data_IF_504535534390
#
_entry.id   IF_504535534390
#
_cell.length_a   1.000
_cell.length_b   1.000
_cell.length_c   1.000
_cell.angle_alpha   90.00
_cell.angle_beta   90.00
_cell.angle_gamma   90.00
#
_symmetry.space_group_name_H-M   'P 1'
#
loop_
_entity.id
_entity.type
_entity.pdbx_description
1 polymer ?
#
# COMPACT_ATOMS: atom_id res chain seq x y z
N UNK A 1 7.53 9.80 47.58
CA UNK A 1 6.35 10.13 48.08
C UNK A 1 5.14 10.25 47.63
N UNK A 2 4.35 9.56 47.57
CA UNK A 2 3.71 8.46 48.22
C UNK A 2 2.75 7.62 47.26
N UNK A 3 3.15 5.73 47.65
CA UNK A 3 2.65 4.87 47.06
C UNK A 3 0.74 5.22 47.40
N UNK A 4 0.17 4.37 46.95
CA UNK A 4 -1.04 3.83 47.11
C UNK A 4 -1.88 3.02 46.42
N UNK A 5 -1.39 1.38 46.98
CA UNK A 5 -1.73 0.44 46.67
C UNK A 5 -3.24 0.57 47.38
N UNK A 6 -4.08 -0.37 46.33
CA UNK A 6 -5.43 -1.05 46.71
C UNK A 6 -5.74 -2.33 46.09
N UNK A 7 -5.90 -3.00 47.43
CA UNK A 7 -6.17 -4.68 47.62
C UNK A 7 -7.20 -5.48 46.69
N UNK A 8 -6.77 -6.54 46.18
CA UNK A 8 -7.47 -7.23 46.14
C UNK A 8 -8.64 -7.94 47.14
N UNK A 9 -9.99 -8.18 46.81
CA UNK A 9 -10.46 -8.95 47.30
C UNK A 9 -11.54 -10.23 46.95
N UNK A 10 -11.04 -11.28 46.91
CA UNK A 10 -11.77 -12.37 46.57
C UNK A 10 -12.67 -12.80 47.66
N UNK A 11 -13.39 -13.82 47.12
CA UNK A 11 -14.57 -14.23 48.28
C UNK A 11 -15.54 -15.15 47.27
N UNK A 12 -15.45 -16.73 47.15
CA UNK A 12 -16.34 -17.48 46.87
C UNK A 12 -17.32 -17.95 48.54
N UNK A 13 -18.08 -18.88 48.78
CA UNK A 13 -17.90 -20.44 48.26
C UNK A 13 -19.19 -21.04 47.65
N UNK A 14 -19.19 -22.31 47.23
CA UNK A 14 -19.99 -23.11 47.14
C UNK A 14 -21.19 -22.95 48.23
N UNK A 15 -22.22 -24.00 48.01
CA UNK A 15 -22.62 -24.95 48.30
C UNK A 15 -24.11 -25.81 47.72
N UNK A 16 -24.29 -26.83 47.76
CA UNK A 16 -24.85 -28.25 47.40
C UNK A 16 -26.51 -28.05 47.63
N UNK A 17 -27.03 -28.59 46.91
CA UNK A 17 -27.59 -29.43 47.28
C UNK A 17 -28.87 -30.18 46.36
N UNK A 18 -28.59 -31.66 46.08
CA UNK A 18 -29.59 -32.21 45.89
C UNK A 18 -30.91 -32.10 45.98
N UNK A 19 -32.31 -32.57 45.60
CA UNK A 19 -33.30 -33.24 45.42
C UNK A 19 -34.33 -33.63 44.36
N UNK A 20 -34.27 -35.04 44.82
CA UNK A 20 -35.38 -35.66 43.49
C UNK A 20 -36.93 -35.30 43.85
N UNK A 21 -37.85 -35.39 42.61
CA UNK A 21 -38.94 -35.32 42.51
C UNK A 21 -39.77 -35.66 41.32
N UNK A 22 -40.22 -36.39 41.39
CA UNK A 22 -41.05 -37.28 39.82
C UNK A 22 -42.37 -36.30 40.21
N UNK A 23 -43.22 -36.19 38.91
CA UNK A 23 -43.85 -35.83 38.89
C UNK A 23 -44.24 -35.68 37.01
N UNK A 24 -44.68 -36.12 36.45
CA UNK A 24 -45.60 -36.71 34.83
C UNK A 24 -46.83 -34.85 34.99
N UNK A 25 -46.79 -34.50 33.84
CA UNK A 25 -47.80 -33.13 33.66
C UNK A 25 -47.66 -32.90 31.85
N UNK A 26 -48.75 -33.25 30.55
CA UNK A 26 -48.39 -33.02 29.65
C UNK A 26 -48.94 -31.67 29.29
N UNK A 27 -47.93 -30.56 29.01
CA UNK A 27 -48.74 -29.52 28.39
C UNK A 27 -47.62 -28.82 27.47
N UNK A 28 -48.31 -28.98 26.24
CA UNK A 28 -47.83 -28.30 24.73
C UNK A 28 -48.22 -26.78 25.18
N UNK A 29 -47.03 -26.31 24.90
CA UNK A 29 -47.18 -24.52 24.39
C UNK A 29 -45.61 -24.35 23.40
N UNK A 30 -46.19 -24.36 22.23
CA UNK A 30 -44.48 -24.13 21.81
C UNK A 30 -44.47 -22.04 21.39
N UNK A 31 -43.37 -22.06 22.40
CA UNK A 31 -42.86 -21.00 21.85
C UNK A 31 -41.22 -21.20 21.48
N UNK A 32 -41.18 -21.43 20.60
CA UNK A 32 -39.95 -21.49 19.69
C UNK A 32 -38.99 -20.28 19.88
N UNK A 33 -38.24 -19.80 20.86
CA UNK A 33 -37.37 -18.99 20.77
C UNK A 33 -35.74 -19.90 20.05
N UNK A 34 -35.96 -19.23 18.45
CA UNK A 34 -35.22 -19.36 17.96
C UNK A 34 -33.68 -18.65 18.56
N UNK A 35 -33.42 -18.96 19.62
CA UNK A 35 -31.77 -18.11 19.26
C UNK A 35 -30.53 -18.70 18.38
N UNK A 36 -31.58 -18.65 17.08
CA UNK A 36 -30.13 -18.98 16.54
C UNK A 36 -28.90 -18.08 16.59
N UNK A 37 -27.91 -18.26 17.31
CA UNK A 37 -26.89 -18.10 17.32
C UNK A 37 -26.47 -18.49 15.73
N UNK A 38 -26.06 -17.18 15.02
CA UNK A 38 -25.68 -17.36 13.97
C UNK A 38 -24.21 -17.65 14.28
N UNK A 39 -23.39 -19.21 13.99
CA UNK A 39 -22.45 -19.43 14.53
C UNK A 39 -21.96 -18.79 12.65
N UNK A 40 -20.73 -18.08 12.75
CA UNK A 40 -20.50 -17.44 11.79
C UNK A 40 -18.92 -18.51 11.15
N UNK A 41 -19.04 -18.26 9.64
CA UNK A 41 -17.90 -18.95 9.22
C UNK A 41 -16.66 -18.16 9.69
N UNK A 42 -15.71 -19.39 9.62
CA UNK A 42 -14.22 -19.42 9.40
C UNK A 42 -13.81 -19.79 7.87
N UNK A 43 -12.93 -18.39 7.74
CA UNK A 43 -11.72 -18.64 6.41
C UNK A 43 -10.45 -18.04 7.11
N UNK A 44 -9.85 -19.00 7.06
CA UNK A 44 -8.33 -19.03 6.35
C UNK A 44 -7.60 -18.87 5.50
N UNK A 45 -6.93 -17.39 5.69
CA UNK A 45 -6.41 -16.53 4.33
C UNK A 45 -5.16 -16.54 4.61
N UNK A 46 -4.54 -16.68 3.26
CA UNK A 46 -2.91 -16.63 3.41
C UNK A 46 -2.68 -15.17 2.45
N UNK A 47 -1.88 -14.35 3.35
CA UNK A 47 -1.55 -13.15 2.60
C UNK A 47 0.20 -13.20 2.68
N UNK A 48 0.74 -13.07 1.17
CA UNK A 48 2.14 -13.52 0.92
C UNK A 48 2.70 -11.98 0.37
N UNK A 49 3.70 -11.50 1.82
CA UNK A 49 4.52 -9.81 1.27
C UNK A 49 5.59 -9.90 1.10
N UNK A 50 6.32 -9.29 0.08
CA UNK A 50 7.23 -9.19 -0.79
C UNK A 50 8.76 -9.14 0.31
N UNK A 51 8.33 -8.17 1.00
CA UNK A 51 9.22 -7.90 2.00
C UNK A 51 8.55 -6.94 3.57
N UNK A 52 8.63 -6.95 4.20
CA UNK A 52 8.37 -6.39 5.72
C UNK A 52 8.66 -4.97 5.58
N UNK A 53 9.70 -4.81 5.43
CA UNK A 53 10.95 -3.85 5.87
C UNK A 53 10.74 -2.42 4.83
N UNK A 54 10.01 -2.79 3.95
CA UNK A 54 9.21 -1.54 3.09
C UNK A 54 8.09 -0.80 3.85
N UNK A 55 8.02 0.45 3.76
CA UNK A 55 7.50 1.54 4.49
C UNK A 55 6.08 1.60 4.25
N UNK A 56 5.89 1.74 2.41
CA UNK A 56 4.35 1.29 2.35
C UNK A 56 3.69 0.19 2.22
N UNK A 57 4.57 -1.05 2.46
CA UNK A 57 4.02 -2.25 2.65
C UNK A 57 3.41 -2.51 4.09
N UNK A 58 4.16 -2.09 5.04
CA UNK A 58 3.90 -1.69 6.17
C UNK A 58 2.81 -1.32 6.63
N UNK A 59 2.67 -0.02 5.63
CA UNK A 59 0.81 0.64 6.18
C UNK A 59 -0.15 -0.14 5.21
N UNK A 60 -0.19 -0.71 4.44
CA UNK A 60 -1.21 -1.47 3.45
C UNK A 60 -1.38 -2.99 4.22
N UNK A 61 -0.27 -3.52 4.91
CA UNK A 61 -0.56 -4.94 5.43
C UNK A 61 -1.12 -4.60 7.05
N UNK A 62 -0.74 -3.83 7.84
CA UNK A 62 -1.24 -3.49 8.97
C UNK A 62 -2.84 -2.93 8.62
N UNK A 63 -3.56 -1.80 7.94
CA UNK A 63 -4.75 -1.89 7.55
C UNK A 63 -5.57 -2.38 7.06
N UNK A 64 -4.77 -3.60 6.25
CA UNK A 64 -5.66 -5.13 5.67
C UNK A 64 -5.88 -5.92 6.48
N UNK A 65 -4.64 -6.03 7.82
CA UNK A 65 -5.38 -6.95 9.08
C UNK A 65 -6.18 -6.63 9.84
N UNK A 66 -5.96 -4.84 10.32
CA UNK A 66 -7.22 -4.18 10.63
C UNK A 66 -8.69 -4.90 10.35
N UNK A 67 -8.57 -4.32 9.09
CA UNK A 67 -9.74 -4.30 8.30
C UNK A 67 -10.69 -6.03 8.06
N UNK A 68 -9.63 -6.74 7.75
CA UNK A 68 -10.32 -7.88 8.33
C UNK A 68 -10.97 -8.60 9.58
N UNK A 69 -10.34 -7.48 10.46
CA UNK A 69 -10.80 -7.62 12.32
C UNK A 69 -12.18 -6.67 12.31
N UNK A 70 -12.27 -6.12 11.48
CA UNK A 70 -13.44 -4.80 11.59
C UNK A 70 -14.61 -5.63 10.76
N UNK A 71 -14.49 -6.36 9.48
CA UNK A 71 -15.42 -7.15 8.50
C UNK A 71 -16.06 -8.17 9.75
N UNK A 72 -15.19 -8.94 10.13
CA UNK A 72 -15.55 -10.18 11.16
C UNK A 72 -16.40 -9.48 12.28
N UNK A 73 -16.10 -8.43 13.10
CA UNK A 73 -17.10 -8.07 13.87
C UNK A 73 -18.63 -7.45 13.01
N UNK A 74 -18.26 -6.94 12.16
CA UNK A 74 -19.70 -6.71 11.72
C UNK A 74 -20.52 -7.79 11.10
N UNK A 75 -19.89 -8.48 10.66
CA UNK A 75 -20.96 -9.56 9.51
C UNK A 75 -21.10 -11.17 10.81
N UNK A 76 -20.00 -10.66 11.68
CA UNK A 76 -20.08 -12.20 12.98
C UNK A 76 -19.04 -13.86 12.35
N UNK A 77 -18.65 -13.30 11.07
CA UNK A 77 -17.72 -14.33 11.07
C UNK A 77 -16.34 -14.07 11.43
N UNK A 78 -15.04 -15.30 11.30
CA UNK A 78 -13.47 -15.37 11.61
C UNK A 78 -12.62 -15.10 10.74
N UNK A 79 -11.84 -14.54 10.07
CA UNK A 79 -10.98 -14.42 9.39
C UNK A 79 -9.57 -14.53 9.71
N UNK A 80 -8.76 -15.66 9.56
CA UNK A 80 -7.99 -15.66 10.00
C UNK A 80 -6.67 -15.27 9.13
N UNK A 81 -6.30 -14.24 9.18
CA UNK A 81 -5.18 -14.10 7.99
C UNK A 81 -3.75 -14.01 8.79
N UNK A 82 -3.43 -15.19 8.05
CA UNK A 82 -1.97 -15.38 7.93
C UNK A 82 -0.84 -14.59 7.09
N UNK A 83 -0.15 -13.45 7.76
CA UNK A 83 1.17 -12.87 7.02
C UNK A 83 2.31 -13.33 6.72
N UNK A 84 3.41 -13.39 5.88
CA UNK A 84 4.34 -13.89 5.84
C UNK A 84 5.10 -12.47 4.76
N UNK A 85 6.40 -12.93 5.55
CA UNK A 85 7.24 -12.12 5.07
C UNK A 85 8.51 -12.53 3.79
N UNK A 86 7.89 -12.77 2.80
CA UNK A 86 9.02 -13.25 1.59
C UNK A 86 10.20 -12.82 1.22
N UNK A 87 10.88 -11.46 2.26
CA UNK A 87 12.27 -11.13 2.30
C UNK A 87 12.86 -10.61 1.04
N UNK A 88 11.65 -10.14 0.14
CA UNK A 88 12.36 -10.08 -1.44
C UNK A 88 12.84 -11.22 -2.13
N UNK A 89 12.99 -12.70 -1.07
CA UNK A 89 13.30 -13.76 -1.98
C UNK A 89 12.36 -14.18 -2.76
N UNK A 90 12.50 -14.53 -4.12
CA UNK A 90 11.38 -15.29 -4.88
C UNK A 90 11.50 -17.06 -4.81
N UNK A 91 12.38 -17.26 -4.56
CA UNK A 91 12.42 -18.71 -3.93
C UNK A 91 11.28 -19.13 -2.61
N UNK A 92 11.83 -18.34 -1.97
CA UNK A 92 10.88 -18.17 -0.55
C UNK A 92 9.35 -17.78 -0.70
N UNK A 93 9.15 -17.00 -1.66
CA UNK A 93 7.43 -16.78 -1.92
C UNK A 93 7.24 -18.18 -2.30
N UNK A 94 7.60 -18.67 -3.53
CA UNK A 94 7.57 -19.53 -4.00
C UNK A 94 6.98 -20.76 -3.27
N UNK A 95 8.21 -20.99 -2.15
CA UNK A 95 7.23 -22.07 -0.75
C UNK A 95 6.32 -21.69 -0.06
N UNK A 96 6.17 -19.99 0.49
CA UNK A 96 5.12 -19.61 0.95
C UNK A 96 3.58 -20.10 0.82
N UNK A 97 3.79 -19.60 -0.92
CA UNK A 97 2.22 -20.23 -2.04
C UNK A 97 2.20 -21.15 -1.91
N UNK A 98 2.97 -22.33 -1.79
CA UNK A 98 2.84 -23.46 -1.99
C UNK A 98 2.57 -24.31 -0.52
N UNK A 99 2.75 -23.60 0.32
CA UNK A 99 2.63 -23.89 1.99
C UNK A 99 0.66 -23.43 1.79
N UNK A 100 0.83 -22.09 1.61
CA UNK A 100 -0.58 -22.00 1.52
C UNK A 100 -1.60 -22.87 0.92
N UNK A 101 -1.28 -23.11 -0.05
CA UNK A 101 -1.97 -24.18 -1.58
C UNK A 101 -1.91 -25.38 -0.62
N UNK A 102 -1.13 -26.26 0.05
CA UNK A 102 -0.85 -26.88 0.67
C UNK A 102 -1.88 -27.27 1.84
N UNK A 103 -2.08 -26.31 2.83
CA UNK A 103 -2.66 -25.90 3.61
C UNK A 103 -3.97 -25.43 3.22
N UNK A 104 -4.74 -25.83 2.05
CA UNK A 104 -5.60 -25.40 1.87
C UNK A 104 -6.50 -24.03 2.44
N UNK A 105 -5.68 -22.73 2.12
CA UNK A 105 -6.28 -21.60 2.38
C UNK A 105 -7.78 -21.36 1.54
N UNK A 106 -8.71 -20.84 2.10
CA UNK A 106 -9.67 -20.53 1.20
C UNK A 106 -9.59 -19.37 0.39
N UNK A 107 -8.07 -18.28 0.48
CA UNK A 107 -7.98 -17.65 -0.65
C UNK A 107 -6.88 -17.27 -0.04
N UNK A 108 -5.90 -16.83 -1.00
CA UNK A 108 -4.76 -16.35 -1.24
C UNK A 108 -4.43 -14.75 -1.41
N UNK A 109 -4.01 -13.73 -1.07
CA UNK A 109 -3.55 -12.46 -1.20
C UNK A 109 -2.07 -12.27 -1.58
N UNK A 110 -1.38 -12.16 -2.52
CA UNK A 110 -0.47 -11.91 -2.93
C UNK A 110 0.54 -10.55 -3.75
N UNK A 111 1.32 -10.15 -2.75
CA UNK A 111 2.19 -8.80 -3.45
C UNK A 111 3.34 -9.66 -4.07
N UNK A 112 3.64 -9.64 -4.62
CA UNK A 112 4.42 -10.85 -6.00
C UNK A 112 5.77 -10.06 -5.52
N UNK A 113 7.44 -11.21 -5.55
CA UNK A 113 8.31 -10.67 -5.11
C UNK A 113 8.46 -10.07 -7.05
N UNK A 114 8.89 -11.39 -7.83
CA UNK A 114 8.48 -10.82 -9.24
C UNK A 114 7.34 -10.90 -9.82
N UNK A 115 6.92 -10.07 -10.75
CA UNK A 115 5.44 -10.35 -11.47
C UNK A 115 5.64 -11.41 -12.45
N UNK A 116 6.85 -12.02 -12.51
CA UNK A 116 6.95 -12.92 -13.89
C UNK A 116 6.92 -14.31 -13.37
N UNK A 117 6.53 -13.97 -12.06
CA UNK A 117 6.09 -15.74 -11.47
C UNK A 117 5.10 -15.92 -10.80
N UNK A 118 3.57 -14.72 -11.78
CA UNK A 118 2.36 -14.79 -11.52
C UNK A 118 1.95 -15.87 -11.65
N UNK A 119 2.04 -15.99 -13.43
CA UNK A 119 1.52 -17.14 -14.16
C UNK A 119 1.29 -18.56 -13.41
N UNK A 120 2.59 -18.85 -13.26
CA UNK A 120 2.58 -20.49 -12.68
C UNK A 120 1.93 -20.59 -11.60
N UNK A 121 2.13 -19.15 -10.28
CA UNK A 121 1.14 -18.98 -8.71
C UNK A 121 -0.13 -19.72 -9.24
N UNK A 122 -1.20 -18.75 -10.35
CA UNK A 122 -2.44 -18.57 -10.24
C UNK A 122 -2.65 -20.09 -11.21
N UNK A 123 -2.01 -20.60 -12.24
CA UNK A 123 -2.52 -21.66 -12.31
C UNK A 123 -2.14 -22.67 -11.17
N UNK A 124 -1.31 -22.98 -10.11
CA UNK A 124 -1.61 -23.95 -9.25
C UNK A 124 -2.46 -23.17 -8.31
N UNK A 125 -2.82 -22.12 -7.77
CA UNK A 125 -3.97 -21.87 -7.41
C UNK A 125 -5.19 -22.12 -7.88
N UNK A 126 -5.73 -22.29 -8.91
CA UNK A 126 -6.21 -22.59 -10.33
C UNK A 126 -6.55 -23.93 -9.69
N UNK A 127 -5.73 -24.87 -9.97
CA UNK A 127 -5.77 -26.17 -9.96
C UNK A 127 -6.32 -26.69 -8.67
N UNK A 128 -5.92 -25.86 -7.34
CA UNK A 128 -6.20 -26.00 -6.02
C UNK A 128 -7.68 -25.54 -5.51
N UNK A 129 -8.22 -25.19 -6.90
CA UNK A 129 -9.73 -24.39 -6.90
C UNK A 129 -9.53 -22.84 -5.35
N UNK A 130 -8.17 -22.80 -5.10
CA UNK A 130 -8.16 -21.35 -3.77
C UNK A 130 -8.07 -20.04 -4.79
N UNK A 131 -8.85 -19.12 -4.79
CA UNK A 131 -9.18 -17.71 -5.70
C UNK A 131 -7.88 -16.73 -5.34
N UNK A 132 -7.75 -16.14 -6.08
CA UNK A 132 -6.22 -14.91 -5.67
C UNK A 132 -6.33 -13.65 -5.65
N UNK A 133 -5.91 -12.60 -4.90
CA UNK A 133 -5.77 -11.44 -5.36
C UNK A 133 -4.72 -10.52 -5.13
N UNK A 134 -4.31 -10.02 -6.35
CA UNK A 134 -2.76 -10.03 -6.44
C UNK A 134 -2.75 -8.36 -6.13
N UNK A 135 -1.83 -8.06 -5.16
CA UNK A 135 -1.95 -6.55 -4.57
C UNK A 135 -0.72 -6.02 -4.94
N UNK A 136 -0.59 -4.10 -5.29
CA UNK A 136 0.39 -2.96 -5.40
C UNK A 136 1.37 -3.49 -6.73
N UNK A 137 1.62 -4.90 -6.58
CA UNK A 137 2.72 -4.89 -7.93
C UNK A 137 1.90 -5.31 -9.09
N UNK A 138 1.73 -4.73 -10.01
CA UNK A 138 0.84 -4.91 -11.33
C UNK A 138 1.70 -6.08 -11.88
N UNK A 139 1.14 -7.12 -12.07
CA UNK A 139 1.55 -8.41 -13.31
C UNK A 139 1.84 -7.86 -14.77
N UNK A 140 2.86 -8.18 -15.33
CA UNK A 140 3.74 -7.83 -16.19
C UNK A 140 3.05 -7.96 -17.61
N UNK A 141 1.70 -8.99 -17.25
CA UNK A 141 0.78 -8.62 -18.50
C UNK A 141 -0.80 -8.71 -17.97
N UNK A 142 -1.78 -8.61 -18.83
CA UNK A 142 -2.97 -8.66 -18.57
C UNK A 142 -3.77 -9.64 -18.96
N UNK A 143 -2.70 -10.79 -19.57
CA UNK A 143 -3.30 -11.86 -19.69
C UNK A 143 -3.21 -13.00 -18.25
N UNK A 144 -2.08 -12.54 -17.61
CA UNK A 144 -1.83 -13.35 -16.50
C UNK A 144 -3.62 -13.38 -15.93
N UNK A 145 -4.11 -12.21 -15.34
CA UNK A 145 -5.61 -12.46 -14.90
C UNK A 145 -6.66 -13.35 -15.15
N UNK A 146 -6.36 -13.68 -17.05
CA UNK A 146 -7.10 -14.58 -17.66
C UNK A 146 -6.88 -15.82 -17.79
N UNK A 147 -5.74 -16.41 -16.69
CA UNK A 147 -5.39 -17.60 -16.59
C UNK A 147 -6.83 -18.40 -16.03
N UNK A 148 -7.65 -17.40 -14.65
CA UNK A 148 -8.95 -17.50 -13.82
C UNK A 148 -9.75 -16.30 -13.88
N UNK A 149 -10.21 -16.14 -14.81
CA UNK A 149 -11.28 -14.80 -15.02
C UNK A 149 -12.35 -15.02 -14.08
N UNK A 150 -12.71 -13.99 -12.95
CA UNK A 150 -14.07 -13.80 -12.07
C UNK A 150 -13.09 -14.79 -10.82
N UNK A 151 -12.31 -14.99 -10.44
CA UNK A 151 -11.75 -16.06 -9.23
C UNK A 151 -10.66 -15.25 -9.01
N UNK A 152 -9.50 -14.07 -9.91
CA UNK A 152 -8.39 -13.77 -9.68
C UNK A 152 -8.72 -12.55 -10.10
N UNK A 153 -7.99 -11.54 -9.55
CA UNK A 153 -8.30 -10.00 -9.68
C UNK A 153 -6.66 -9.40 -9.34
N UNK A 154 -6.51 -8.03 -9.51
CA UNK A 154 -5.68 -7.20 -9.09
C UNK A 154 -6.11 -5.93 -8.93
N UNK A 155 -5.52 -5.40 -6.81
CA UNK A 155 -5.84 -4.27 -6.44
C UNK A 155 -4.93 -3.40 -6.51
N UNK A 156 -4.47 -2.51 -7.26
CA UNK A 156 -3.99 -1.61 -7.06
C UNK A 156 -3.41 -0.11 -7.63
N UNK A 157 -3.12 0.31 -7.97
CA UNK A 157 -2.71 1.65 -8.87
C UNK A 157 -1.93 1.71 -10.64
N UNK A 158 -2.67 2.38 -10.91
CA UNK A 158 -1.95 2.78 -12.73
C UNK A 158 -0.50 3.43 -12.09
N UNK A 159 0.46 3.26 -12.21
CA UNK A 159 2.16 3.87 -11.71
C UNK A 159 2.48 4.55 -12.91
N UNK A 160 1.98 4.43 -14.09
CA UNK A 160 2.37 5.74 -15.42
C UNK A 160 1.65 7.11 -14.74
N UNK A 161 0.47 7.04 -14.19
CA UNK A 161 0.02 8.61 -13.65
C UNK A 161 0.76 9.11 -12.35
N UNK A 162 0.78 8.58 -11.35
CA UNK A 162 2.08 8.58 -10.71
C UNK A 162 3.19 9.29 -10.93
N UNK A 163 3.69 8.82 -12.22
CA UNK A 163 5.19 9.17 -12.88
C UNK A 163 4.72 10.71 -13.63
N UNK A 164 3.31 10.64 -14.49
CA UNK A 164 3.18 12.13 -14.72
C UNK A 164 2.91 13.12 -13.57
N UNK A 165 2.32 12.98 -12.15
CA UNK A 165 2.36 13.84 -11.67
C UNK A 165 3.02 14.03 -11.05
N UNK A 166 4.51 13.00 -10.97
CA UNK A 166 5.74 13.67 -10.43
C UNK A 166 6.88 14.67 -11.60
N UNK A 167 6.67 14.11 -13.19
CA UNK A 167 6.59 15.46 -13.59
C UNK A 167 5.82 16.37 -13.80
N UNK A 168 4.85 16.49 -13.72
CA UNK A 168 3.34 17.73 -13.43
C UNK A 168 4.14 18.37 -12.22
N UNK A 169 5.15 18.02 -11.25
CA UNK A 169 4.81 18.55 -9.95
C UNK A 169 6.15 19.61 -10.19
N UNK A 170 7.01 18.95 -10.56
CA UNK A 170 8.29 19.84 -11.48
C UNK A 170 8.24 20.78 -12.97
N UNK A 171 7.34 20.52 -14.06
CA UNK A 171 6.53 21.59 -14.64
C UNK A 171 6.01 22.59 -14.14
N UNK A 172 5.02 22.38 -13.68
CA UNK A 172 4.33 23.61 -12.84
C UNK A 172 5.16 24.64 -11.54
N UNK A 173 6.96 24.22 -11.35
CA UNK A 173 7.15 25.32 -10.95
C UNK A 173 7.67 26.66 -11.82
N UNK A 174 7.81 27.67 -11.25
CA UNK A 174 8.15 29.22 -11.80
C UNK A 174 9.07 29.36 -13.25
N UNK A 175 9.94 27.96 -12.90
CA UNK A 175 11.38 27.72 -13.31
C UNK A 175 11.03 26.34 -14.51
N UNK A 176 10.44 25.55 -14.28
CA UNK A 176 9.47 24.53 -14.39
C UNK A 176 10.91 22.77 -14.30
N UNK A 177 11.60 23.42 -13.22
CA UNK A 177 12.81 22.85 -12.42
C UNK A 177 14.05 23.26 -13.07
N UNK A 178 14.10 24.40 -14.00
CA UNK A 178 15.41 24.67 -14.41
C UNK A 178 16.29 25.93 -13.79
N UNK A 179 17.36 25.73 -12.85
CA UNK A 179 17.45 26.29 -11.52
C UNK A 179 18.75 27.44 -12.24
N UNK A 180 19.44 27.18 -13.14
CA UNK A 180 20.43 27.71 -13.91
C UNK A 180 20.30 28.49 -14.95
N UNK A 181 19.08 28.19 -15.92
CA UNK A 181 18.28 28.90 -16.48
C UNK A 181 19.00 28.47 -17.87
N UNK A 182 19.71 27.35 -18.17
CA UNK A 182 20.25 26.87 -19.54
C UNK A 182 19.36 26.12 -20.68
N UNK A 183 17.56 26.14 -20.44
CA UNK A 183 16.72 25.80 -21.14
C UNK A 183 16.50 24.46 -21.21
N UNK A 184 17.05 23.40 -19.83
CA UNK A 184 16.78 22.04 -19.66
C UNK A 184 16.55 21.92 -18.36
N UNK A 185 16.44 20.78 -17.90
CA UNK A 185 16.56 20.11 -16.33
C UNK A 185 17.20 19.16 -16.45
N UNK A 186 18.63 19.34 -15.40
CA UNK A 186 19.35 18.35 -15.56
C UNK A 186 18.95 17.59 -14.39
N UNK A 187 18.63 16.29 -14.35
CA UNK A 187 18.09 15.34 -12.83
C UNK A 187 18.86 14.18 -12.64
N UNK A 188 18.56 13.85 -11.71
CA UNK A 188 19.34 11.83 -11.50
C UNK A 188 18.03 11.23 -11.53
N UNK A 189 17.84 9.76 -11.58
CA UNK A 189 16.74 8.92 -11.14
C UNK A 189 17.00 7.96 -9.96
N UNK A 190 16.19 8.30 -9.49
CA UNK A 190 16.86 6.67 -8.24
C UNK A 190 15.19 6.00 -8.01
N UNK A 191 15.98 4.83 -9.10
CA UNK A 191 14.63 3.89 -9.25
C UNK A 191 14.32 2.77 -8.18
N UNK A 192 13.01 2.62 -7.92
CA UNK A 192 13.21 0.75 -7.25
C UNK A 192 14.13 -0.27 -7.53
N UNK A 193 12.86 -1.78 -7.49
CA UNK A 193 13.54 -2.56 -8.01
C UNK A 193 13.40 -2.50 -10.11
N UNK A 194 14.40 -2.58 -10.42
CA UNK A 194 14.46 -2.28 -12.04
C UNK A 194 13.22 -3.34 -12.93
N UNK A 195 13.13 -4.79 -11.54
CA UNK A 195 12.34 -5.72 -12.33
C UNK A 195 11.02 -5.25 -12.32
N UNK A 196 10.67 -4.32 -11.67
CA UNK A 196 8.94 -4.18 -10.80
C UNK A 196 8.35 -2.89 -12.01
N UNK A 197 6.60 -3.41 -13.08
CA UNK A 197 6.53 -2.61 -13.41
C UNK A 197 6.50 -1.35 -12.83
N UNK A 198 6.11 -0.75 -11.98
CA UNK A 198 5.31 0.16 -11.31
C UNK A 198 7.20 1.79 -11.33
N UNK A 199 8.27 0.82 -11.14
CA UNK A 199 9.34 1.29 -11.19
C UNK A 199 9.31 1.49 -12.62
N UNK A 200 9.54 1.22 -13.55
CA UNK A 200 9.84 1.34 -15.02
C UNK A 200 8.83 2.38 -15.10
N UNK A 201 7.57 2.31 -14.93
CA UNK A 201 6.28 3.32 -15.32
C UNK A 201 6.69 4.31 -14.62
N UNK A 202 6.75 4.62 -13.29
CA UNK A 202 7.16 5.90 -12.45
C UNK A 202 8.59 6.52 -12.99
N UNK A 203 9.82 5.93 -13.35
CA UNK A 203 10.80 6.19 -14.23
C UNK A 203 10.78 6.83 -15.54
N UNK A 204 9.85 6.35 -16.51
CA UNK A 204 9.43 6.60 -17.70
C UNK A 204 8.67 7.75 -17.75
N UNK A 205 7.58 7.83 -17.33
CA UNK A 205 6.49 8.74 -17.33
C UNK A 205 7.10 9.69 -16.82
N UNK A 206 7.34 10.02 -15.44
CA UNK A 206 7.69 11.35 -14.81
C UNK A 206 8.40 11.94 -15.60
N UNK A 207 9.75 11.46 -16.82
CA UNK A 207 10.71 12.12 -17.70
C UNK A 207 9.81 12.98 -18.87
N UNK A 208 8.83 11.47 -19.42
CA UNK A 208 7.94 12.16 -20.30
C UNK A 208 6.71 12.81 -20.57
N UNK A 209 6.12 13.42 -19.08
CA UNK A 209 5.52 14.38 -19.01
C UNK A 209 6.33 15.72 -18.72
N UNK A 210 7.72 15.46 -18.29
CA UNK A 210 8.57 16.79 -17.40
C UNK A 210 8.80 17.33 -18.97
N UNK A 211 9.18 16.70 -19.95
CA UNK A 211 9.43 17.00 -21.75
C UNK A 211 8.37 17.35 -22.40
N UNK A 212 6.86 17.41 -21.97
CA UNK A 212 5.94 17.94 -22.93
C UNK A 212 6.19 19.37 -22.19
N UNK A 213 6.91 20.20 -21.68
CA UNK A 213 7.22 21.73 -20.82
C UNK A 213 8.84 21.83 -21.26
N UNK A 214 9.61 21.18 -20.99
CA UNK A 214 10.79 21.11 -21.06
C UNK A 214 12.02 19.94 -21.75
N UNK A 215 13.10 20.44 -22.06
CA UNK A 215 14.32 19.71 -22.31
C UNK A 215 14.68 18.76 -21.01
N UNK A 216 14.82 17.71 -20.60
CA UNK A 216 15.85 17.07 -19.79
C UNK A 216 16.62 16.29 -20.17
N UNK A 217 17.76 16.45 -19.04
CA UNK A 217 18.98 15.66 -19.13
C UNK A 217 19.46 14.99 -18.15
N UNK A 218 19.48 13.65 -18.41
CA UNK A 218 19.84 12.81 -17.09
C UNK A 218 21.67 12.90 -16.90
N UNK A 219 21.99 13.11 -15.77
CA UNK A 219 23.08 12.70 -15.34
C UNK A 219 23.52 11.53 -15.31
N UNK A 220 24.47 10.82 -15.64
CA UNK A 220 24.74 9.48 -15.41
C UNK A 220 24.01 8.41 -15.64
N UNK A 221 23.42 7.45 -15.20
CA UNK A 221 22.80 6.58 -15.23
C UNK A 221 21.47 6.45 -14.65
N UNK A 222 20.56 5.84 -14.44
CA UNK A 222 19.51 5.20 -13.70
C UNK A 222 19.52 4.65 -12.24
N UNK A 223 19.88 5.26 -11.10
CA UNK A 223 20.37 4.85 -10.19
C UNK A 223 19.43 3.61 -8.99
N UNK A 224 19.43 2.20 -9.61
CA UNK A 224 18.67 1.31 -8.62
C UNK A 224 19.04 1.18 -7.18
N UNK A 225 17.69 1.40 -6.39
CA UNK A 225 17.71 2.29 -4.77
C UNK A 225 16.83 1.02 -4.12
N UNK A 226 16.14 -0.06 -4.79
CA UNK A 226 15.68 -1.28 -4.21
C UNK A 226 14.56 -0.49 -3.09
N UNK A 227 14.14 0.75 -3.47
CA UNK A 227 12.83 0.67 -2.39
C UNK A 227 13.31 1.56 -1.56
N UNK A 228 14.86 1.19 -0.93
CA UNK A 228 15.48 1.49 0.34
C UNK A 228 16.22 2.55 0.54
N UNK A 229 15.58 3.50 2.20
CA UNK A 229 15.62 4.69 1.93
C UNK A 229 17.58 4.45 2.58
N UNK A 230 18.44 3.49 3.04
CA UNK A 230 19.60 3.43 3.19
C UNK A 230 20.66 3.98 1.56
N UNK A 231 20.01 2.94 0.67
CA UNK A 231 20.37 2.97 -0.81
C UNK A 231 20.10 4.24 -1.50
N UNK A 232 18.64 4.94 -1.03
CA UNK A 232 18.31 6.29 -1.68
C UNK A 232 19.00 7.47 -1.12
N UNK A 233 19.84 7.60 0.31
CA UNK A 233 20.81 8.46 0.12
C UNK A 233 22.49 8.11 -0.27
N UNK A 234 22.64 6.96 0.01
CA UNK A 234 23.95 6.25 -0.52
C UNK A 234 24.30 7.12 -2.36
N UNK A 235 23.13 6.56 -2.86
CA UNK A 235 23.34 6.95 -4.08
C UNK A 235 22.94 8.52 -4.57
N UNK A 236 22.41 8.97 -3.97
CA UNK A 236 22.16 10.07 -3.96
C UNK A 236 23.25 11.40 -3.57
N UNK A 237 24.37 10.59 -2.49
CA UNK A 237 25.48 11.51 -1.92
C UNK A 237 26.76 11.03 -3.10
N UNK A 238 26.85 9.96 -3.75
CA UNK A 238 27.58 9.51 -4.73
C UNK A 238 27.50 10.42 -6.15
N UNK A 239 26.00 10.80 -6.05
CA UNK A 239 25.76 11.73 -7.27
C UNK A 239 26.06 13.26 -7.21
N UNK A 240 25.29 13.50 -5.91
CA UNK A 240 26.16 15.14 -5.47
C UNK A 240 27.59 15.01 -5.15
N UNK A 241 28.40 14.36 -5.22
CA UNK A 241 29.84 14.53 -5.14
C UNK A 241 29.93 14.51 -6.48
N UNK A 242 29.61 13.87 -7.39
CA UNK A 242 30.01 13.75 -8.92
C UNK A 242 30.01 14.91 -9.89
N UNK A 243 28.45 15.06 -9.86
CA UNK A 243 27.61 16.56 -10.60
C UNK A 243 27.88 17.39 -9.62
N UNK A 244 27.83 17.86 -8.26
CA UNK A 244 27.27 18.73 -7.44
C UNK A 244 25.97 19.76 -7.72
N UNK A 245 26.44 20.98 -8.19
CA UNK A 245 25.95 21.59 -8.60
C UNK A 245 24.66 21.71 -10.14
N UNK A 246 25.32 20.99 -10.76
CA UNK A 246 24.62 20.37 -12.14
C UNK A 246 23.31 19.88 -11.81
N UNK A 247 23.25 19.05 -10.51
CA UNK A 247 22.19 18.59 -10.37
C UNK A 247 20.72 19.22 -10.03
N UNK A 248 19.54 19.78 -10.54
CA UNK A 248 18.38 20.63 -10.51
C UNK A 248 17.49 19.87 -9.70
N UNK A 249 17.46 18.95 -10.18
CA UNK A 249 16.00 18.20 -9.61
C UNK A 249 16.62 16.42 -9.64
N UNK A 250 16.11 15.85 -8.39
CA UNK A 250 16.28 14.20 -8.15
C UNK A 250 14.72 13.84 -8.64
N UNK A 251 14.74 13.13 -9.22
CA UNK A 251 13.70 11.98 -8.96
C UNK A 251 13.57 10.60 -8.40
N UNK A 252 13.05 10.58 -7.50
CA UNK A 252 13.02 8.96 -6.37
C UNK A 252 11.58 8.33 -7.17
N UNK A 253 11.65 7.43 -6.97
CA UNK A 253 10.18 6.30 -7.07
C UNK A 253 9.53 5.87 -6.02
N UNK A 254 9.80 6.54 -4.67
CA UNK A 254 9.19 6.28 -3.89
C UNK A 254 9.93 7.03 -2.69
N UNK A 255 8.87 7.33 -2.03
CA UNK A 255 9.61 8.53 -0.61
C UNK A 255 10.41 7.88 0.14
N UNK A 256 10.40 6.97 0.58
CA UNK A 256 11.66 6.05 1.49
C UNK A 256 13.48 6.37 0.79
N UNK A 257 13.20 6.33 -0.67
CA UNK A 257 14.70 6.66 -1.30
C UNK A 257 14.36 7.99 -1.49
N UNK A 258 13.32 8.81 -1.51
CA UNK A 258 13.19 10.27 -1.35
C UNK A 258 14.04 10.94 0.03
N UNK A 259 13.81 10.23 1.06
CA UNK A 259 14.18 10.69 2.39
C UNK A 259 15.43 10.71 2.03
N UNK A 260 15.73 9.47 1.63
CA UNK A 260 17.70 9.44 1.70
C UNK A 260 17.85 10.14 0.90
N UNK A 261 17.82 10.86 -0.24
CA UNK A 261 18.26 11.85 -1.19
C UNK A 261 18.07 12.76 -0.17
N UNK A 262 17.69 13.06 0.22
CA UNK A 262 17.14 14.19 1.43
C UNK A 262 17.94 14.38 2.01
N UNK A 263 18.45 13.45 2.84
CA UNK A 263 19.94 13.30 3.86
C UNK A 263 21.19 14.10 2.97
N UNK A 264 21.36 13.23 1.97
CA UNK A 264 22.28 13.41 0.88
C UNK A 264 22.21 15.10 0.60
N UNK A 265 20.88 15.71 0.28
CA UNK A 265 21.05 16.88 0.07
C UNK A 265 21.28 17.74 1.00
N UNK A 266 20.72 17.65 2.38
CA UNK A 266 20.95 18.40 3.49
C UNK A 266 23.13 17.73 3.75
N UNK A 267 23.25 17.04 4.00
CA UNK A 267 24.66 16.77 4.05
C UNK A 267 25.77 17.32 3.05
N UNK A 268 25.26 17.81 2.26
CA UNK A 268 26.03 18.61 0.46
C UNK A 268 25.76 20.13 1.09
N UNK A 269 25.19 20.23 2.04
CA UNK A 269 24.99 21.80 2.10
C UNK A 269 23.67 22.50 1.25
N UNK A 270 22.63 21.16 0.53
CA UNK A 270 22.09 22.70 -0.32
C UNK A 270 20.60 22.64 0.07
N UNK A 271 19.83 23.11 -0.37
CA UNK A 271 18.56 23.08 0.20
C UNK A 271 17.32 23.24 -0.91
N UNK A 272 16.48 22.38 -0.87
CA UNK A 272 15.34 21.78 -1.78
C UNK A 272 14.71 23.35 -2.20
N UNK A 273 14.26 23.66 -2.77
CA UNK A 273 12.96 25.09 -3.10
C UNK A 273 14.20 25.97 -3.48
N UNK A 274 15.62 26.17 -2.90
CA UNK A 274 17.02 27.22 -3.60
C UNK A 274 17.73 27.11 -4.41
N UNK A 275 17.95 25.65 -4.29
CA UNK A 275 19.21 25.36 -5.32
C UNK A 275 18.97 23.80 -5.74
N UNK A 276 18.33 22.97 -5.32
CA UNK A 276 17.48 21.44 -6.02
C UNK A 276 16.31 21.59 -5.56
N UNK A 277 15.61 20.60 -6.49
CA UNK A 277 14.26 20.16 -6.49
C UNK A 277 14.21 18.41 -6.19
N UNK A 278 13.35 18.19 -5.17
CA UNK A 278 13.15 16.64 -5.07
C UNK A 278 11.56 16.08 -4.63
N UNK A 279 11.21 15.28 -5.73
CA UNK A 279 10.02 14.01 -6.13
C UNK A 279 9.87 12.94 -5.85
N UNK A 280 8.84 12.22 -5.27
CA UNK A 280 8.28 11.23 -5.17
C UNK A 280 7.46 10.90 -5.05
N UNK A 281 6.95 9.74 -4.67
CA UNK A 281 5.70 9.03 -4.37
C UNK A 281 5.82 8.08 -2.98
N UNK A 282 4.69 7.90 -2.80
CA UNK A 282 3.61 7.18 -1.59
C UNK A 282 3.01 8.50 -0.69
N UNK A 283 3.68 9.31 -0.38
CA UNK A 283 3.06 10.30 0.38
C UNK A 283 3.29 10.24 2.16
N UNK A 284 4.35 9.21 2.34
CA UNK A 284 4.42 9.39 3.57
C UNK A 284 4.52 10.37 4.61
N UNK A 285 4.04 9.91 5.92
CA UNK A 285 3.79 11.33 6.95
C UNK A 285 4.78 12.24 6.81
N UNK A 286 6.10 11.64 7.11
CA UNK A 286 7.25 12.45 7.10
C UNK A 286 7.47 13.02 5.79
N UNK A 287 7.16 12.87 4.69
CA UNK A 287 7.69 13.78 3.76
C UNK A 287 6.51 14.70 3.67
N UNK A 288 5.28 14.44 3.63
CA UNK A 288 4.13 15.14 3.51
C UNK A 288 4.36 16.82 4.74
N UNK A 289 4.67 15.87 6.18
CA UNK A 289 5.14 17.28 6.61
C UNK A 289 6.24 18.02 6.46
N UNK A 290 7.23 17.32 5.22
CA UNK A 290 8.35 18.32 4.63
C UNK A 290 7.76 18.99 3.37
N UNK A 291 6.74 18.68 3.08
CA UNK A 291 6.53 19.12 2.21
C UNK A 291 5.85 20.82 2.55
N UNK A 292 4.74 20.88 3.86
CA UNK A 292 4.44 21.56 4.74
C UNK A 292 5.35 22.41 5.13
N UNK A 293 6.33 22.05 5.16
CA UNK A 293 7.31 22.46 5.86
C UNK A 293 8.24 23.49 4.90
N UNK A 294 7.90 23.28 2.87
CA UNK A 294 8.78 23.70 2.07
C UNK A 294 10.21 22.87 1.98
N UNK A 295 10.86 21.88 2.84
CA UNK A 295 11.70 21.50 2.41
C UNK A 295 11.74 20.06 1.95
N UNK A 296 10.65 19.83 1.20
CA UNK A 296 10.50 18.94 0.25
C UNK A 296 9.63 19.20 -1.25
N UNK A 297 9.74 19.26 -2.46
CA UNK A 297 8.85 19.89 -3.08
C UNK A 297 7.67 19.31 -3.61
N UNK A 298 7.41 18.04 -3.38
CA UNK A 298 6.03 17.05 -3.62
C UNK A 298 6.36 15.68 -3.97
N UNK A 299 5.12 15.55 -3.22
CA UNK A 299 4.97 13.34 -3.37
C UNK A 299 3.80 13.48 -4.09
N UNK A 300 3.80 12.22 -4.60
CA UNK A 300 2.08 12.05 -4.97
C UNK A 300 1.37 10.26 -4.07
N UNK A 301 0.90 11.10 -3.55
CA UNK A 301 0.11 9.44 -2.45
C UNK A 301 -0.23 8.41 -3.60
N UNK A 302 0.08 7.10 -2.73
CA UNK A 302 -0.30 6.00 -3.69
C UNK A 302 -1.06 5.57 -2.17
N UNK A 303 -2.60 5.16 -2.14
CA UNK A 303 -3.41 5.22 -1.47
C UNK A 303 -3.01 3.42 -0.63
N UNK A 304 -2.98 3.29 0.41
CA UNK A 304 -2.18 1.84 0.70
C UNK A 304 -3.95 1.82 1.46
N UNK A 305 -4.61 2.88 2.12
CA UNK A 305 -5.71 2.36 3.13
C UNK A 305 -7.16 1.90 2.18
N UNK A 306 -7.21 2.82 0.99
CA UNK A 306 -8.32 2.33 0.09
C UNK A 306 -7.53 1.30 -0.77
N UNK A 307 -6.92 0.80 -1.33
CA UNK A 307 -6.17 -0.54 -1.69
C UNK A 307 -6.71 -1.64 -0.78
N UNK A 308 -5.85 -1.20 0.61
CA UNK A 308 -6.07 -2.65 1.49
C UNK A 308 -7.82 -2.72 1.62
N UNK A 309 -8.37 -1.81 2.12
CA UNK A 309 -10.12 -1.85 1.88
C UNK A 309 -10.67 -2.81 0.28
N UNK A 310 -10.21 -2.56 -0.46
CA UNK A 310 -10.83 -2.88 -1.76
C UNK A 310 -10.26 -4.80 -1.86
N UNK A 311 -8.36 -4.60 -1.26
CA UNK A 311 -8.45 -6.05 -1.66
C UNK A 311 -9.39 -6.81 -0.49
N UNK A 312 -9.63 -6.66 0.70
CA UNK A 312 -10.03 -7.28 1.46
C UNK A 312 -11.61 -7.17 0.95
N UNK A 313 -12.37 -6.51 0.47
CA UNK A 313 -14.48 -6.65 0.14
C UNK A 313 -13.99 -7.50 -0.81
N UNK A 314 -13.14 -7.16 -2.35
CA UNK A 314 -12.66 -8.37 -3.38
C UNK A 314 -12.59 -9.71 -2.77
N UNK A 315 -11.51 -10.31 -1.31
CA UNK A 315 -11.40 -11.21 -0.53
C UNK A 315 -12.78 -11.65 -0.63
N UNK A 316 -13.48 -10.57 -0.02
CA UNK A 316 -15.38 -11.76 0.48
C UNK A 316 -15.80 -11.85 -0.33
N UNK A 317 -16.15 -10.81 -1.45
CA UNK A 317 -16.51 -11.18 -3.17
C UNK A 317 -16.43 -13.01 -3.00
N UNK A 318 -15.03 -12.74 -3.57
CA UNK A 318 -14.56 -14.44 -4.02
C UNK A 318 -14.84 -15.54 -2.91
N UNK A 319 -14.77 -15.20 -1.06
CA UNK A 319 -15.22 -15.87 -0.54
C UNK A 319 -16.32 -16.54 -0.31
N UNK A 320 -17.69 -15.97 -1.04
CA UNK A 320 -18.49 -15.52 -1.15
C UNK A 320 -19.32 -16.48 -2.30
N UNK A 321 -17.96 -16.71 -2.99
CA UNK A 321 -18.68 -17.92 -4.39
C UNK A 321 -18.56 -16.49 -5.61
N UNK A 322 -18.60 -15.07 -5.26
CA UNK A 322 -19.04 -14.32 -6.40
C UNK A 322 -17.82 -13.82 -7.89
N UNK A 323 -17.87 -13.46 -8.29
CA UNK A 323 -16.97 -13.11 -9.55
C UNK A 323 -16.36 -11.76 -9.34
N UNK A 324 -15.27 -11.33 -9.48
CA UNK A 324 -14.92 -10.07 -9.63
C UNK A 324 -14.45 -9.77 -11.01
N UNK A 325 -13.87 -8.18 -10.70
CA UNK A 325 -13.55 -7.81 -11.91
C UNK A 325 -11.91 -7.95 -12.39
N UNK A 326 -11.14 -8.20 -12.99
CA UNK A 326 -9.68 -8.37 -13.77
C UNK A 326 -8.92 -7.02 -12.79
N UNK A 327 -9.55 -6.31 -12.72
CA UNK A 327 -8.45 -5.21 -12.14
C UNK A 327 -9.45 -4.01 -11.40
N UNK A 328 -9.05 -3.64 -10.15
CA UNK A 328 -9.66 -2.38 -9.22
C UNK A 328 -8.56 -1.68 -8.94
N UNK A 329 -8.75 -0.33 -9.90
CA UNK A 329 -7.80 0.80 -9.52
C UNK A 329 -8.46 2.05 -8.68
N UNK A 330 -6.99 2.66 -8.21
CA UNK A 330 -6.99 3.03 -7.50
C UNK A 330 -6.60 4.53 -8.13
N UNK A 331 -6.48 5.91 -8.06
CA UNK A 331 -5.95 6.86 -8.41
C UNK A 331 -4.70 7.55 -7.59
N UNK A 332 -3.72 7.82 -7.73
CA UNK A 332 -2.81 8.63 -7.06
C UNK A 332 -3.43 10.24 -6.80
N UNK A 333 -2.76 11.03 -6.10
CA UNK A 333 -3.08 12.12 -5.77
C UNK A 333 -2.10 12.84 -5.65
N UNK A 334 -1.85 14.20 -6.33
CA UNK A 334 -0.50 14.73 -5.82
C UNK A 334 -0.33 15.61 -4.55
N UNK A 335 0.86 15.81 -3.93
CA UNK A 335 0.99 16.36 -2.61
C UNK A 335 1.76 17.49 -2.87
N UNK A 336 1.45 18.74 -2.86
CA UNK A 336 2.50 19.83 -3.19
C UNK A 336 2.22 20.85 -2.27
N UNK A 337 1.87 21.19 -1.62
CA UNK A 337 0.92 22.02 -0.83
C UNK A 337 0.05 22.25 0.37
N UNK A 338 0.59 22.67 1.61
CA UNK A 338 -0.37 22.49 2.64
C UNK A 338 -1.92 21.96 2.72
N UNK A 339 -2.72 22.51 1.71
CA UNK A 339 -3.60 22.19 1.29
C UNK A 339 -3.56 20.84 1.01
N UNK A 340 -3.50 20.54 0.13
CA UNK A 340 -2.99 18.78 0.40
C UNK A 340 -2.71 18.01 1.04
N UNK A 341 -1.44 18.40 1.89
CA UNK A 341 -1.09 17.52 3.12
C UNK A 341 -2.30 17.50 4.06
N UNK A 342 -3.31 18.71 4.12
CA UNK A 342 -3.96 18.44 5.47
C UNK A 342 -5.23 17.42 4.59
N UNK A 343 -5.52 17.49 3.62
CA UNK A 343 -6.62 16.62 2.79
C UNK A 343 -6.40 15.26 2.88
N UNK A 344 -4.97 15.23 2.67
CA UNK A 344 -4.58 13.64 2.77
C UNK A 344 -4.04 13.22 4.02
N UNK A 345 -3.72 13.57 4.91
CA UNK A 345 -4.28 13.87 6.85
C UNK A 345 -5.24 13.60 7.23
N UNK A 346 -6.08 13.99 6.62
CA UNK A 346 -7.91 13.76 6.93
C UNK A 346 -7.97 12.64 6.72
N UNK A 347 -7.65 11.81 5.29
CA UNK A 347 -7.96 10.46 4.78
C UNK A 347 -7.30 9.26 5.61
N UNK A 348 -6.47 9.25 6.25
CA UNK A 348 -5.46 8.75 6.95
C UNK A 348 -6.15 8.50 8.40
N UNK A 349 -7.25 9.53 8.73
CA UNK A 349 -8.05 9.41 10.05
C UNK A 349 -9.44 9.10 9.83
N UNK A 350 -9.91 8.95 8.62
CA UNK A 350 -10.96 8.68 8.11
C UNK A 350 -11.45 7.03 9.19
N UNK A 351 -13.23 7.50 9.50
CA UNK A 351 -13.70 7.12 10.98
C UNK A 351 -13.99 5.56 9.83
N UNK A 352 -14.67 5.98 8.68
CA UNK A 352 -15.66 5.01 8.34
C UNK A 352 -14.82 5.22 6.14
N UNK A 353 -15.34 4.04 5.49
CA UNK A 353 -14.94 4.11 4.54
C UNK A 353 -15.73 4.80 3.58
N UNK A 354 -17.02 5.16 4.54
CA UNK A 354 -18.04 6.66 2.82
C UNK A 354 -17.31 7.42 3.33
N UNK A 355 -17.00 8.30 4.61
CA UNK A 355 -16.05 9.22 5.09
C UNK A 355 -14.78 9.65 3.64
N UNK A 356 -14.07 8.35 3.67
CA UNK A 356 -12.70 8.41 2.90
C UNK A 356 -13.18 8.25 1.71
N UNK A 357 -14.19 7.60 1.14
CA UNK A 357 -14.43 7.88 -0.43
C UNK A 357 -14.80 9.06 -0.85
N UNK A 358 -15.92 9.88 0.46
CA UNK A 358 -16.23 11.38 -0.21
C UNK A 358 -15.21 12.25 0.08
N UNK A 359 -14.10 12.31 0.91
CA UNK A 359 -12.87 12.90 1.30
C UNK A 359 -11.96 12.75 -0.24
N UNK A 360 -11.99 11.62 -0.48
CA UNK A 360 -10.66 11.07 -2.26
C UNK A 360 -11.59 11.69 -2.94
N UNK A 361 -13.06 11.66 -3.35
CA UNK A 361 -13.64 12.41 -4.36
C UNK A 361 -13.76 14.01 -4.56
N UNK A 362 -13.43 14.54 -3.11
CA UNK A 362 -13.02 16.29 -3.29
C UNK A 362 -12.09 16.12 -3.52
N UNK A 363 -10.70 15.21 -3.34
CA UNK A 363 -9.42 16.04 -3.32
C UNK A 363 -9.04 15.47 -5.03
N UNK A 364 -9.73 14.19 -5.78
CA UNK A 364 -9.52 14.11 -7.29
C UNK A 364 -10.43 15.28 -7.62
N UNK A 365 -11.38 15.96 -7.68
CA UNK A 365 -12.23 16.59 -8.05
C UNK A 365 -11.51 17.77 -7.89
N UNK A 366 -10.32 18.69 -7.41
CA UNK A 366 -9.61 19.38 -7.01
C UNK A 366 -8.48 19.10 -8.19
N UNK A 367 -7.61 17.86 -8.17
CA UNK A 367 -6.52 17.70 -8.73
C UNK A 367 -6.39 16.94 -10.22
N UNK A 368 -7.76 16.68 -10.70
CA UNK A 368 -7.91 16.23 -11.73
C UNK A 368 -8.65 16.67 -12.51
N UNK A 369 -8.44 17.53 -13.82
CA UNK A 369 -8.56 18.21 -14.94
C UNK A 369 -8.39 17.02 -16.07
N UNK A 370 -8.92 16.17 -16.46
CA UNK A 370 -8.51 15.71 -17.93
C UNK A 370 -7.33 15.06 -18.36
#
# INVERSE_FOLDING_TARGET
MALVAFLVVACGPANNNNNDGNGNGNGNNGNGNNNGSATGETYEIGVAIYQFNDNFMTLYRTELEKYFGELGAEDGNTYNVEIVDSANDQAKQVEQLNNFIAQGKDLIIANMVSPAGADTFLQSAKDADIPVVLINREPESTSTLEIWPGKTTYVGVDARQSGRYQGEIIAELENSGDLDGDGKVQYIMIMGDTENVDAQQRTQYSIEQLEETIETELLGERLRGDWDQTKGQELAAAALAQFGEEIEVIFANNDAMGLGALQAINAAGRKVGEDIYIVSVDALEDVVNLVVEGEYTGTVLNDHFNQAHTAADVALMLLKGEEVEPYYWHDYVRVTSPEDAELVRKDFRAETIADYEARLAEIVDKGIDE
#
